data_IF_014316373772
#
_entry.id   IF_014316373772
#
_cell.length_a   1.000
_cell.length_b   1.000
_cell.length_c   1.000
_cell.angle_alpha   90.00
_cell.angle_beta   90.00
_cell.angle_gamma   90.00
#
_symmetry.space_group_name_H-M   'P 1'
#
loop_
_entity.id
_entity.type
_entity.pdbx_description
1 polymer ?
#
# COMPACT_ATOMS: atom_id res chain seq x y z
N UNK A 1 12.24 29.07 -7.79
CA UNK A 1 11.02 28.83 -7.88
C UNK A 1 9.89 29.42 -8.91
N UNK A 2 8.77 28.73 -9.28
CA UNK A 2 7.79 29.59 -10.22
C UNK A 2 7.16 30.79 -9.22
N UNK A 3 6.65 31.35 -9.69
CA UNK A 3 5.78 32.58 -9.06
C UNK A 3 4.13 31.69 -9.31
N UNK A 4 3.55 32.30 -8.31
CA UNK A 4 2.04 31.62 -7.86
C UNK A 4 1.15 31.77 -8.71
N UNK A 5 0.78 32.72 -10.03
CA UNK A 5 -0.05 32.50 -11.03
C UNK A 5 0.62 31.33 -12.04
N UNK A 6 1.91 30.74 -12.16
CA UNK A 6 2.50 29.95 -12.91
C UNK A 6 2.30 28.79 -12.28
N UNK A 7 2.30 28.17 -11.31
CA UNK A 7 1.67 27.77 -10.33
C UNK A 7 0.39 26.92 -10.47
N UNK A 8 -0.70 28.26 -10.33
CA UNK A 8 -2.07 27.62 -10.63
C UNK A 8 -2.29 27.34 -11.90
N UNK A 9 -1.54 28.15 -12.84
CA UNK A 9 -1.83 27.66 -14.04
C UNK A 9 -1.22 26.17 -14.57
N UNK A 10 -0.07 25.71 -13.68
CA UNK A 10 0.10 24.40 -14.06
C UNK A 10 -1.13 23.57 -13.11
N UNK A 11 -1.39 23.63 -12.21
CA UNK A 11 -2.39 22.45 -11.41
C UNK A 11 -3.93 22.74 -12.33
N UNK A 12 -4.29 23.79 -12.98
CA UNK A 12 -5.16 23.56 -13.74
C UNK A 12 -5.40 22.92 -14.81
N UNK A 13 -3.99 23.03 -15.58
CA UNK A 13 -3.86 22.24 -16.77
C UNK A 13 -3.97 20.87 -16.06
N UNK A 14 -2.81 20.37 -14.87
CA UNK A 14 -2.68 19.09 -14.20
C UNK A 14 -4.37 18.71 -14.08
N UNK A 15 -5.54 19.36 -13.52
CA UNK A 15 -6.97 18.64 -13.39
C UNK A 15 -7.40 18.68 -14.26
N UNK A 16 -7.19 19.19 -15.84
CA UNK A 16 -7.68 19.51 -16.81
C UNK A 16 -7.57 17.97 -17.52
N UNK A 17 -6.26 17.81 -17.21
CA UNK A 17 -5.46 16.84 -18.41
C UNK A 17 -6.12 15.50 -17.82
N UNK A 18 -5.99 15.01 -16.43
CA UNK A 18 -5.74 13.80 -15.33
C UNK A 18 -6.56 13.62 -14.24
N UNK A 19 -7.59 14.86 -14.02
CA UNK A 19 -8.52 15.09 -12.70
C UNK A 19 -9.76 13.93 -13.18
N UNK A 20 -10.00 13.43 -11.74
CA UNK A 20 -10.78 11.96 -11.70
C UNK A 20 -9.76 10.74 -12.25
N UNK A 21 -8.28 10.61 -12.29
CA UNK A 21 -7.55 9.41 -11.65
C UNK A 21 -7.34 9.27 -10.08
N UNK A 22 -7.28 8.44 -9.77
CA UNK A 22 -6.80 7.11 -8.53
C UNK A 22 -5.31 6.62 -8.69
N UNK A 23 -4.96 6.70 -7.75
CA UNK A 23 -3.57 5.25 -7.53
C UNK A 23 -4.13 4.28 -8.07
N UNK A 24 -2.96 3.60 -9.42
CA UNK A 24 -2.46 2.20 -10.26
C UNK A 24 -3.10 1.32 -8.99
N UNK A 25 -2.94 1.79 -7.87
CA UNK A 25 -2.66 0.36 -7.14
C UNK A 25 -4.28 -0.05 -6.55
N UNK A 26 -4.18 -1.54 -6.81
CA UNK A 26 -5.44 -2.41 -6.79
C UNK A 26 -5.62 -2.76 -4.91
N UNK A 27 -6.84 -2.03 -4.57
CA UNK A 27 -6.98 -2.10 -3.09
C UNK A 27 -8.85 -2.55 -3.24
N UNK A 28 -9.63 -3.21 -2.25
CA UNK A 28 -10.68 -2.87 -1.71
C UNK A 28 -10.79 -2.31 -0.25
N UNK A 29 -9.79 -2.27 0.30
CA UNK A 29 -9.66 -1.47 1.62
C UNK A 29 -8.75 -0.72 2.22
N UNK A 30 -8.91 -0.09 3.19
CA UNK A 30 -7.59 0.99 3.83
C UNK A 30 -6.36 0.09 4.13
N UNK A 31 -6.96 -1.30 4.28
CA UNK A 31 -5.91 -1.86 4.80
C UNK A 31 -4.83 -2.46 3.68
N UNK A 32 -5.69 -2.84 2.26
CA UNK A 32 -5.09 -3.52 1.28
C UNK A 32 -4.40 -2.78 0.72
N UNK A 33 -5.01 -1.17 0.40
CA UNK A 33 -4.28 -0.06 0.02
C UNK A 33 -2.81 0.20 1.05
N UNK A 34 -2.74 0.10 2.22
CA UNK A 34 -1.52 0.29 3.52
C UNK A 34 -0.77 -0.77 3.10
N UNK A 35 -1.17 -2.14 3.13
CA UNK A 35 -0.06 -3.06 2.56
C UNK A 35 0.41 -2.81 0.86
N UNK A 36 0.06 -2.14 0.10
CA UNK A 36 -0.06 -2.13 -1.42
C UNK A 36 1.30 -0.66 -1.38
N UNK A 37 0.55 -0.32 -0.61
CA UNK A 37 1.81 0.97 -0.25
C UNK A 37 3.30 0.58 0.05
N UNK A 38 3.02 0.04 0.97
CA UNK A 38 4.15 -0.51 1.67
C UNK A 38 5.40 -1.38 0.77
N UNK A 39 4.71 -2.11 0.23
CA UNK A 39 5.05 -2.77 -1.05
C UNK A 39 5.28 -2.06 -2.41
N UNK A 40 5.00 -1.11 -2.57
CA UNK A 40 5.52 0.37 -3.82
C UNK A 40 7.02 0.19 -3.42
N UNK A 41 7.22 1.03 -2.47
CA UNK A 41 8.80 1.17 -2.52
C UNK A 41 9.26 0.54 -3.35
N UNK A 42 10.30 1.35 -4.23
CA UNK A 42 11.54 0.43 -5.16
C UNK A 42 10.46 -0.24 -5.64
N UNK A 43 9.28 -0.45 -6.04
CA UNK A 43 8.69 -0.82 -7.45
C UNK A 43 7.46 -0.48 -8.06
N UNK A 44 7.20 -1.36 -9.38
CA UNK A 44 6.23 -0.99 -10.17
C UNK A 44 5.15 -1.12 -9.22
N UNK A 45 3.82 -0.49 -9.67
CA UNK A 45 2.21 -0.40 -9.50
C UNK A 45 2.02 -1.91 -9.97
N UNK A 46 2.52 -2.20 -11.49
CA UNK A 46 2.07 -3.71 -12.00
C UNK A 46 2.43 -4.77 -11.12
N UNK A 47 3.62 -4.85 -10.43
CA UNK A 47 4.41 -5.46 -10.46
C UNK A 47 4.02 -5.95 -8.45
N UNK A 48 3.30 -5.14 -7.84
CA UNK A 48 2.71 -4.87 -6.71
C UNK A 48 1.33 -5.52 -6.81
N UNK A 49 0.25 -5.19 -8.19
CA UNK A 49 -0.93 -5.77 -8.30
C UNK A 49 -0.80 -6.99 -8.89
N UNK A 50 0.21 -7.67 -9.42
CA UNK A 50 0.68 -8.98 -9.64
C UNK A 50 0.83 -10.05 -8.65
N UNK A 51 1.12 -9.42 -7.33
CA UNK A 51 1.32 -10.32 -6.38
C UNK A 51 0.43 -9.47 -5.01
N UNK A 52 0.10 -8.33 -5.07
CA UNK A 52 -1.33 -8.38 -3.66
C UNK A 52 -2.56 -9.09 -4.34
N UNK A 53 -2.73 -8.88 -5.59
CA UNK A 53 -4.25 -9.86 -6.18
C UNK A 53 -4.47 -11.49 -5.25
N UNK A 54 -3.58 -11.88 -5.43
CA UNK A 54 -3.91 -13.89 -4.91
C UNK A 54 -3.46 -13.40 -3.65
N UNK A 55 -2.30 -12.56 -3.11
CA UNK A 55 -2.08 -12.35 -1.55
C UNK A 55 -3.59 -11.97 -1.00
N UNK A 56 -4.42 -11.11 -1.31
CA UNK A 56 -5.70 -10.67 -0.72
C UNK A 56 -6.60 -11.70 -0.91
N UNK A 57 -7.07 -11.90 -1.51
CA UNK A 57 -7.71 -13.23 -2.11
C UNK A 57 -7.81 -14.13 -0.38
N UNK A 58 -6.24 -14.20 -0.12
CA UNK A 58 -6.22 -15.59 0.75
C UNK A 58 -6.36 -14.50 2.36
N UNK A 59 -5.50 -13.27 2.19
CA UNK A 59 -5.30 -12.93 3.58
C UNK A 59 -5.57 -11.05 3.26
N UNK A 60 -6.98 -10.89 3.31
CA UNK A 60 -7.74 -9.43 3.06
C UNK A 60 -7.23 -8.74 4.08
N UNK A 61 -7.06 -8.61 5.29
CA UNK A 61 -7.30 -7.67 5.93
C UNK A 61 -6.14 -8.09 7.51
N UNK A 62 -5.65 -7.31 8.37
CA UNK A 62 -4.66 -7.28 9.13
C UNK A 62 -4.66 -8.38 10.58
N UNK A 63 -5.91 -9.39 10.13
CA UNK A 63 -5.74 -10.36 11.38
C UNK A 63 -5.56 -11.66 10.47
N UNK A 64 -5.41 -11.66 9.25
CA UNK A 64 -5.15 -12.50 8.39
C UNK A 64 -4.01 -12.50 7.77
N UNK A 65 -3.46 -11.63 7.83
CA UNK A 65 -1.90 -11.25 7.45
C UNK A 65 -1.30 -12.02 8.66
N UNK A 66 -1.35 -10.97 10.46
CA UNK A 66 -0.46 -11.53 11.17
C UNK A 66 -0.96 -12.67 11.69
N UNK A 67 -1.97 -13.54 11.39
CA UNK A 67 -1.83 -15.36 11.33
C UNK A 67 -0.61 -16.09 10.51
N UNK A 68 -0.30 -14.94 10.13
CA UNK A 68 0.80 -16.12 8.95
C UNK A 68 1.94 -16.20 9.59
N UNK A 69 3.05 -17.34 9.38
CA UNK A 69 4.45 -17.19 9.22
C UNK A 69 4.88 -16.41 8.46
N UNK A 70 5.98 -15.44 9.41
CA UNK A 70 7.14 -14.86 8.76
C UNK A 70 7.48 -14.82 7.22
N UNK A 71 7.82 -16.53 7.26
CA UNK A 71 8.28 -17.10 6.04
C UNK A 71 7.90 -17.22 5.22
N UNK A 72 5.96 -17.63 5.14
CA UNK A 72 5.45 -17.78 4.32
C UNK A 72 5.11 -16.24 3.76
N UNK A 73 4.93 -15.05 4.20
CA UNK A 73 4.87 -14.18 4.22
C UNK A 73 6.07 -13.72 2.93
N UNK A 74 6.73 -13.85 3.11
CA UNK A 74 7.90 -13.16 2.33
C UNK A 74 8.34 -14.24 1.53
N UNK A 75 7.96 -15.71 1.59
CA UNK A 75 7.76 -16.39 0.00
C UNK A 75 6.47 -15.70 -1.06
N UNK A 76 5.30 -15.51 -0.42
CA UNK A 76 3.90 -14.85 -0.95
C UNK A 76 4.74 -13.66 -1.50
N UNK A 77 5.60 -12.69 -1.22
CA UNK A 77 6.10 -11.54 -1.52
C UNK A 77 7.00 -11.54 -2.26
N UNK A 78 8.11 -12.68 -2.61
CA UNK A 78 9.68 -12.17 -2.82
C UNK A 78 9.82 -11.86 -4.18
N UNK A 79 8.86 -11.63 -4.87
CA UNK A 79 8.87 -11.05 -6.42
C UNK A 79 9.24 -9.60 -6.44
N UNK A 80 8.55 -9.06 -4.88
CA UNK A 80 9.08 -7.55 -5.07
C UNK A 80 10.20 -7.03 -4.35
N UNK A 81 11.28 -6.30 -5.08
CA UNK A 81 12.06 -5.95 -4.21
C UNK A 81 12.28 -5.49 -2.67
N UNK A 82 13.28 -5.63 -2.26
CA UNK A 82 13.50 -5.65 -0.61
C UNK A 82 12.37 -6.72 0.01
N UNK A 83 11.83 -7.44 -0.21
CA UNK A 83 10.92 -8.45 0.42
C UNK A 83 10.94 -8.92 1.70
N UNK A 84 12.17 -9.09 1.99
CA UNK A 84 12.37 -9.49 3.68
C UNK A 84 12.14 -8.71 5.01
N UNK A 85 12.80 -7.35 3.96
CA UNK A 85 12.11 -6.22 5.08
C UNK A 85 10.76 -5.99 4.80
N UNK A 86 9.99 -5.22 3.69
CA UNK A 86 8.78 -5.34 3.50
C UNK A 86 8.03 -6.51 4.39
N UNK A 87 7.88 -7.59 4.38
CA UNK A 87 6.82 -8.75 5.09
C UNK A 87 7.38 -8.23 6.25
N UNK A 88 8.51 -7.83 7.18
CA UNK A 88 8.95 -7.61 8.45
C UNK A 88 8.21 -6.68 9.10
N UNK A 89 7.91 -5.39 8.27
CA UNK A 89 6.91 -4.20 8.11
C UNK A 89 5.62 -4.40 8.40
N UNK A 90 5.57 -5.23 7.19
CA UNK A 90 3.67 -5.40 7.05
C UNK A 90 3.38 -6.05 8.21
N UNK A 91 3.85 -7.31 8.20
CA UNK A 91 3.44 -8.44 9.24
C UNK A 91 3.49 -7.62 10.94
N UNK A 92 5.00 -6.70 11.21
CA UNK A 92 4.35 -5.69 12.44
C UNK A 92 3.27 -4.53 12.12
N UNK A 93 3.24 -4.35 11.22
CA UNK A 93 2.00 -3.07 11.11
C UNK A 93 0.72 -3.99 11.45
N UNK A 94 0.41 -5.34 10.53
CA UNK A 94 -0.52 -5.84 10.73
C UNK A 94 -1.03 -6.18 12.36
N UNK A 95 0.33 -6.73 13.19
CA UNK A 95 0.13 -6.58 14.92
C UNK A 95 -0.05 -5.64 15.17
N UNK A 96 0.23 -4.58 14.85
CA UNK A 96 0.42 -2.92 15.54
C UNK A 96 -1.43 -2.77 15.56
N UNK A 97 -1.71 -2.73 14.51
CA UNK A 97 -3.65 -2.46 14.31
C UNK A 97 -3.79 -3.09 15.26
N UNK A 98 -3.78 -4.64 14.90
CA UNK A 98 -4.67 -5.70 16.18
C UNK A 98 -5.13 -5.07 17.39
N UNK A 99 -3.27 -4.80 17.57
CA UNK A 99 -2.96 -4.30 19.12
C UNK A 99 -3.48 -3.15 19.85
N UNK A 100 -3.61 -2.52 18.85
CA UNK A 100 -3.57 -0.47 19.07
C UNK A 100 -5.01 0.41 18.72
N UNK A 101 -4.92 -0.24 17.10
CA UNK A 101 -6.19 -0.15 16.42
C UNK A 101 -7.45 -0.69 16.30
N UNK A 102 -8.29 -1.70 17.15
CA UNK A 102 -8.78 -3.15 17.14
C UNK A 102 -8.50 -3.33 15.13
N UNK A 103 -8.07 -3.45 14.95
CA UNK A 103 -7.35 -4.22 13.45
C UNK A 103 -7.68 -2.95 11.89
N UNK A 104 -8.20 -2.05 12.39
CA UNK A 104 -8.25 -0.58 11.39
C UNK A 104 -7.44 0.07 11.09
N UNK A 105 -6.81 0.89 9.71
CA UNK A 105 -6.11 1.71 9.70
C UNK A 105 -6.64 2.94 10.34
N UNK A 106 -5.68 3.44 10.80
CA UNK A 106 -5.88 5.15 11.40
C UNK A 106 -6.24 6.07 10.61
N UNK A 107 -7.15 6.95 10.62
CA UNK A 107 -7.14 8.27 9.84
C UNK A 107 -6.31 9.15 9.75
N UNK A 108 -5.71 9.06 10.99
CA UNK A 108 -4.41 10.01 11.42
C UNK A 108 -3.57 9.64 11.07
N UNK A 109 -2.15 10.86 10.48
CA UNK A 109 -1.27 10.72 9.98
C UNK A 109 -0.12 10.51 11.19
N UNK A 110 -0.45 11.06 12.01
CA UNK A 110 0.61 11.63 13.18
C UNK A 110 0.62 10.28 14.29
#
# INVERSE_FOLDING_TARGET
>A
MLAEDKRKKVLSILEETYGHTTTALEFKTDFQLLVATIMSAQSTDEQVNKITRPLFTDHPDAAAIAALPLPDLEDKIKRVGLYRNKAKNIHATARILLERYNGEVPRTRE
#
